data_IF_603858439389
#
_entry.id   IF_603858439389
#
_cell.length_a   1.000
_cell.length_b   1.000
_cell.length_c   1.000
_cell.angle_alpha   90.00
_cell.angle_beta   90.00
_cell.angle_gamma   90.00
#
_symmetry.space_group_name_H-M   'P 1'
#
loop_
_entity.id
_entity.type
_entity.pdbx_description
1 polymer ?
#
# COMPACT_ATOMS: atom_id res chain seq x y z
N UNK A 1 16.46 -17.36 7.87
CA UNK A 1 16.05 -16.39 8.24
C UNK A 1 16.18 -15.12 7.33
N UNK A 2 16.64 -14.44 6.58
CA UNK A 2 16.56 -13.52 5.55
C UNK A 2 15.19 -13.31 4.94
N UNK A 3 14.32 -14.53 4.62
CA UNK A 3 13.41 -14.85 3.42
C UNK A 3 12.31 -14.98 4.45
N UNK A 4 11.89 -15.27 5.17
CA UNK A 4 11.17 -15.45 6.34
C UNK A 4 10.74 -13.44 6.85
N UNK A 5 11.92 -13.35 7.13
CA UNK A 5 11.69 -11.57 7.77
C UNK A 5 11.30 -10.78 6.11
N UNK A 6 11.75 -10.90 5.51
CA UNK A 6 11.46 -10.28 3.85
C UNK A 6 10.05 -10.03 3.81
N UNK A 7 9.54 -11.79 3.68
CA UNK A 7 7.88 -12.20 3.38
C UNK A 7 6.95 -11.41 4.62
N UNK A 8 7.53 -11.66 6.13
CA UNK A 8 6.88 -10.84 7.42
C UNK A 8 6.73 -9.46 6.84
N UNK A 9 7.85 -8.60 6.88
CA UNK A 9 7.48 -7.19 6.23
C UNK A 9 6.87 -6.82 5.10
N UNK A 10 7.12 -7.70 3.82
CA UNK A 10 5.81 -7.35 2.83
C UNK A 10 4.61 -7.43 3.32
N UNK A 11 3.89 -8.35 4.24
CA UNK A 11 2.65 -9.01 4.45
C UNK A 11 2.11 -8.04 5.32
N UNK A 12 3.08 -7.43 6.33
CA UNK A 12 2.70 -5.92 7.48
C UNK A 12 2.92 -4.88 6.55
N UNK A 13 3.39 -4.58 5.70
CA UNK A 13 3.16 -3.38 4.82
C UNK A 13 2.00 -3.42 3.92
N UNK A 14 1.93 -4.61 3.11
CA UNK A 14 0.47 -4.46 2.36
C UNK A 14 -0.71 -4.67 3.57
N UNK A 15 -0.83 -5.30 4.10
CA UNK A 15 -2.09 -5.22 5.22
C UNK A 15 -2.00 -3.71 6.00
N UNK A 16 -1.38 -3.60 6.15
CA UNK A 16 -1.16 -1.89 6.50
C UNK A 16 -2.03 -0.80 5.66
N UNK A 17 -1.65 -1.10 4.42
CA UNK A 17 -2.31 -0.33 3.71
C UNK A 17 -3.81 -0.30 3.38
N UNK A 18 -4.06 -1.75 3.67
CA UNK A 18 -5.68 -2.01 3.48
C UNK A 18 -5.88 -1.25 4.75
N UNK A 19 -5.43 -1.40 5.90
CA UNK A 19 -6.27 -0.97 7.38
C UNK A 19 -6.38 0.57 7.04
N UNK A 20 -5.12 1.62 6.21
CA UNK A 20 -5.52 2.64 6.67
C UNK A 20 -6.19 3.17 5.66
N UNK A 21 -6.71 2.72 4.06
CA UNK A 21 -7.42 2.81 3.61
C UNK A 21 -8.95 2.43 3.91
N UNK A 22 -9.21 1.89 4.59
CA UNK A 22 -10.80 1.46 4.88
C UNK A 22 -11.07 2.12 6.29
N UNK A 23 -10.49 2.21 7.05
CA UNK A 23 -10.69 3.29 8.18
C UNK A 23 -10.79 4.79 8.23
N UNK A 24 -11.95 5.27 8.67
CA UNK A 24 -12.21 6.81 8.96
C UNK A 24 -11.79 7.54 9.54
N UNK A 25 -10.36 6.82 10.35
CA UNK A 25 -9.60 7.57 11.46
C UNK A 25 -8.75 8.19 10.73
N UNK A 26 -8.28 7.54 9.65
CA UNK A 26 -6.79 8.07 8.69
C UNK A 26 -7.25 8.87 8.01
N UNK A 27 -8.06 9.46 7.30
CA UNK A 27 -8.30 10.31 6.46
C UNK A 27 -7.21 11.81 5.78
N UNK A 28 -6.31 11.97 7.44
CA UNK A 28 -5.48 12.61 6.12
C UNK A 28 -4.21 12.01 5.75
N UNK A 29 -4.28 10.61 6.54
CA UNK A 29 -3.17 10.14 5.89
C UNK A 29 -3.37 9.36 4.70
N UNK A 30 -4.60 9.21 4.03
CA UNK A 30 -5.29 8.94 2.70
C UNK A 30 -4.80 10.03 1.97
N UNK A 31 -5.38 10.87 2.36
CA UNK A 31 -4.84 12.56 1.38
C UNK A 31 -3.84 12.48 1.04
N UNK A 32 -2.77 12.45 2.11
CA UNK A 32 -1.37 12.29 1.94
C UNK A 32 -0.97 11.66 0.90
N UNK A 33 -1.34 9.77 0.87
CA UNK A 33 -0.91 8.62 0.13
C UNK A 33 -1.79 9.16 -1.33
N UNK A 34 -3.01 9.21 -1.55
CA UNK A 34 -3.60 9.54 -2.64
C UNK A 34 -3.00 10.70 -2.99
N UNK A 35 -1.93 11.77 -2.74
CA UNK A 35 -1.51 12.96 -3.32
C UNK A 35 -2.59 14.10 -3.67
N UNK A 36 -3.74 14.38 -2.78
CA UNK A 36 -4.55 15.05 -2.61
C UNK A 36 -4.33 16.45 -1.80
N UNK A 37 -3.02 16.87 -1.40
CA UNK A 37 -2.92 17.98 -0.51
C UNK A 37 -2.53 19.05 -1.68
N UNK A 38 -2.93 19.86 -1.83
CA UNK A 38 -2.97 21.25 -2.17
C UNK A 38 -1.31 21.89 -1.50
N UNK A 39 -0.83 22.77 -2.67
CA UNK A 39 0.30 23.53 -1.92
C UNK A 39 1.67 22.18 -1.70
N UNK A 40 1.51 20.90 -2.47
CA UNK A 40 2.71 19.74 -2.12
C UNK A 40 3.63 20.36 -3.35
N UNK A 41 5.28 20.24 -2.69
CA UNK A 41 6.10 20.23 -3.13
C UNK A 41 6.38 19.32 -3.93
N UNK A 42 6.91 18.93 -5.42
CA UNK A 42 7.45 17.96 -6.27
C UNK A 42 8.45 17.19 -4.95
N UNK A 43 8.22 16.20 -4.72
CA UNK A 43 9.15 15.09 -4.01
C UNK A 43 10.02 14.67 -5.02
N UNK A 44 11.54 14.66 -4.39
CA UNK A 44 12.36 14.62 -5.37
C UNK A 44 12.63 13.00 -5.91
N UNK A 45 13.08 12.38 -6.94
CA UNK A 45 12.82 11.37 -7.08
C UNK A 45 13.44 10.05 -6.54
N UNK A 46 12.68 9.70 -5.44
CA UNK A 46 13.00 8.02 -4.76
C UNK A 46 12.82 7.06 -5.44
N UNK A 47 13.92 6.20 -5.28
CA UNK A 47 14.36 5.05 -5.92
C UNK A 47 13.32 3.75 -6.04
N UNK A 48 12.73 3.85 -5.03
CA UNK A 48 11.43 2.95 -4.55
C UNK A 48 10.73 4.08 -3.14
N UNK A 49 8.82 3.91 -4.06
CA UNK A 49 8.41 4.73 -2.48
C UNK A 49 7.16 3.21 -2.00
N UNK A 50 6.78 3.32 -0.61
CA UNK A 50 6.17 2.49 -0.50
C UNK A 50 4.83 1.52 -1.30
N UNK A 51 3.86 2.70 -1.94
CA UNK A 51 2.96 2.34 -2.79
C UNK A 51 3.65 1.72 -3.97
N UNK A 52 4.68 2.33 -4.45
CA UNK A 52 5.31 1.87 -5.83
C UNK A 52 5.44 0.09 -5.10
N UNK A 53 6.29 -0.63 -4.05
CA UNK A 53 6.44 -1.35 -3.30
C UNK A 53 4.95 -2.58 -3.32
N UNK A 54 4.65 -1.59 -2.71
CA UNK A 54 3.20 -3.03 -2.60
C UNK A 54 2.48 -3.01 -4.28
N UNK A 55 2.64 -2.01 -4.91
CA UNK A 55 2.48 -2.47 -6.41
C UNK A 55 3.04 -3.54 -7.01
N UNK A 56 3.95 -3.29 -6.54
CA UNK A 56 5.02 -4.37 -7.47
C UNK A 56 4.90 -5.94 -7.11
N UNK A 57 4.71 -5.93 -5.59
CA UNK A 57 4.47 -7.45 -4.56
C UNK A 57 3.14 -8.07 -5.15
N UNK A 58 1.99 -6.74 -4.92
CA UNK A 58 0.97 -7.48 -5.56
C UNK A 58 0.60 -7.38 -6.48
N UNK A 59 1.35 -6.85 -7.65
CA UNK A 59 0.85 -7.31 -9.33
C UNK A 59 -0.11 -6.74 -9.52
N UNK A 60 -0.11 -5.00 -9.41
CA UNK A 60 -1.48 -4.84 -9.63
C UNK A 60 -1.34 -3.71 -10.41
N UNK A 61 -1.61 -3.26 -11.71
CA UNK A 61 -1.40 -2.48 -12.58
C UNK A 61 -1.14 -0.72 -12.55
N UNK A 62 -2.31 -0.15 -11.30
CA UNK A 62 -1.97 1.21 -11.18
C UNK A 62 -2.21 1.41 -9.92
N UNK A 63 -1.53 2.46 -8.98
CA UNK A 63 -2.02 2.54 -7.65
C UNK A 63 -3.21 3.03 -7.67
N UNK A 64 -4.27 3.67 -8.46
CA UNK A 64 -5.67 3.65 -8.44
C UNK A 64 -6.12 2.66 -8.20
N UNK A 65 -5.79 1.30 -9.28
CA UNK A 65 -6.44 0.21 -9.20
C UNK A 65 -6.51 -0.14 -7.62
N UNK A 66 -4.62 -0.18 -7.00
CA UNK A 66 -4.30 -0.73 -5.73
C UNK A 66 -5.27 0.28 -4.63
N UNK A 67 -5.78 1.12 -4.76
CA UNK A 67 -6.66 1.85 -3.70
C UNK A 67 -8.08 1.22 -3.85
N UNK A 68 -9.07 1.19 -4.73
CA UNK A 68 -9.78 0.46 -5.13
C UNK A 68 -9.94 -1.35 -4.80
N UNK A 69 -9.21 -1.99 -4.63
CA UNK A 69 -9.22 -2.95 -4.77
C UNK A 69 -8.59 -3.39 -3.12
N UNK A 70 -8.26 -2.86 -2.70
CA UNK A 70 -7.71 -2.04 -0.76
C UNK A 70 -8.79 -2.07 -0.26
N UNK A 71 -10.24 -1.54 -0.64
CA UNK A 71 -11.49 -1.33 0.08
C UNK A 71 -11.58 -2.79 0.38
N UNK A 72 -11.62 -3.63 -0.14
CA UNK A 72 -12.28 -4.72 -0.53
C UNK A 72 -11.51 -6.00 0.72
N UNK A 73 -11.66 -6.10 1.74
CA UNK A 73 -10.91 -6.54 2.76
C UNK A 73 -11.06 -8.15 2.74
N UNK A 74 -11.55 -8.66 1.61
CA UNK A 74 -11.11 -10.31 1.44
C UNK A 74 -10.45 -10.51 0.46
N UNK A 75 -10.61 -9.78 -0.75
CA UNK A 75 -9.78 -9.91 -1.72
C UNK A 75 -8.43 -8.84 -1.33
N UNK A 76 -7.47 -8.43 -0.64
CA UNK A 76 -7.09 -8.03 0.20
C UNK A 76 -6.12 -8.70 1.12
N UNK A 77 -6.75 -9.38 1.42
CA UNK A 77 -5.99 -10.35 3.00
C UNK A 77 -5.62 -11.69 1.57
N UNK A 78 -6.20 -11.83 0.54
CA UNK A 78 -5.89 -13.42 -0.76
C UNK A 78 -4.65 -12.74 -0.97
N UNK A 79 -4.81 -11.37 -1.76
CA UNK A 79 -3.33 -11.10 -2.04
C UNK A 79 -2.13 -10.83 -0.84
N UNK A 80 -2.63 -10.65 0.45
CA UNK A 80 -1.53 -10.30 1.20
C UNK A 80 -1.21 -12.33 1.57
N UNK A 81 -2.17 -12.91 1.60
CA UNK A 81 -1.66 -14.16 2.18
C UNK A 81 -0.57 -14.93 0.97
N UNK A 82 -0.77 -14.68 -0.54
CA UNK A 82 0.93 -14.89 -1.21
C UNK A 82 1.84 -14.55 -0.71
N UNK A 83 2.39 -13.54 -0.14
CA UNK A 83 3.62 -13.62 0.94
C UNK A 83 3.68 -15.02 2.25
N UNK A 84 3.86 -16.07 1.55
CA UNK A 84 4.76 -17.10 2.06
C UNK A 84 5.54 -17.45 2.59
#
# INVERSE_FOLDING_TARGET
>A
MCRELLQTIKKRKVAYLGHVLRHKDYDLLQLIMMGKIAGKRRTGRRKKSWLRNIKEWTNIASVEHLFRFSQDRQKFTEVTAKFH
#
